data_IF_702676285385
#
_entry.id   IF_702676285385
#
_cell.length_a   1.000
_cell.length_b   1.000
_cell.length_c   1.000
_cell.angle_alpha   90.00
_cell.angle_beta   90.00
_cell.angle_gamma   90.00
#
_symmetry.space_group_name_H-M   'P 1'
#
loop_
_entity.id
_entity.type
_entity.pdbx_description
1 polymer ?
#
# COMPACT_ATOMS: atom_id res chain seq x y z
N UNK A 1 20.30 -24.16 19.75
CA UNK A 1 21.15 -23.95 18.97
C UNK A 1 21.97 -22.83 19.07
N UNK A 2 23.27 -22.61 19.16
CA UNK A 2 23.82 -21.45 18.48
C UNK A 2 24.21 -20.76 17.44
N UNK A 3 23.78 -19.72 17.26
CA UNK A 3 23.78 -19.04 15.89
C UNK A 3 25.33 -18.70 15.54
N UNK A 4 26.00 -19.48 14.66
CA UNK A 4 27.54 -19.43 14.56
C UNK A 4 27.47 -17.86 13.10
N UNK A 5 28.21 -17.37 13.82
CA UNK A 5 28.41 -15.88 12.36
C UNK A 5 29.43 -16.33 11.46
N UNK A 6 29.06 -17.03 10.66
CA UNK A 6 30.08 -16.55 9.54
C UNK A 6 29.04 -17.27 8.40
N UNK A 7 28.27 -16.85 7.53
CA UNK A 7 27.64 -16.72 6.35
C UNK A 7 26.83 -15.94 5.87
N UNK A 8 28.74 -14.64 4.72
CA UNK A 8 27.80 -13.96 3.60
C UNK A 8 26.71 -15.10 2.72
N UNK A 9 25.24 -14.95 3.50
CA UNK A 9 24.30 -15.97 3.11
C UNK A 9 24.55 -15.93 1.22
N UNK A 10 24.11 -16.93 0.33
CA UNK A 10 24.16 -17.06 -0.79
C UNK A 10 22.81 -15.82 -1.52
N UNK A 11 21.81 -15.70 -0.93
CA UNK A 11 20.69 -14.79 -0.62
C UNK A 11 21.93 -13.02 -1.50
N UNK A 12 22.89 -12.98 -0.55
CA UNK A 12 23.35 -11.71 -0.52
C UNK A 12 24.42 -11.45 -1.69
N UNK A 13 24.89 -12.80 -2.25
CA UNK A 13 25.77 -12.88 -3.41
C UNK A 13 25.03 -12.47 -4.96
N UNK A 14 23.85 -13.18 -4.63
CA UNK A 14 22.81 -13.05 -5.63
C UNK A 14 21.99 -12.02 -5.76
N UNK A 15 21.57 -11.24 -5.22
CA UNK A 15 21.43 -9.67 -4.85
C UNK A 15 22.02 -9.04 -5.31
N UNK A 16 23.82 -8.85 -4.97
CA UNK A 16 24.71 -8.38 -5.30
C UNK A 16 25.12 -8.60 -6.67
N UNK A 17 24.90 -9.60 -7.40
CA UNK A 17 24.66 -9.67 -8.85
C UNK A 17 24.05 -9.14 -10.06
N UNK A 18 22.59 -9.10 -9.47
CA UNK A 18 21.68 -9.00 -10.02
C UNK A 18 21.35 -7.14 -10.36
N UNK A 19 22.06 -6.58 -9.19
CA UNK A 19 22.64 -4.88 -8.52
C UNK A 19 23.31 -4.98 -9.74
N UNK A 20 24.53 -5.68 -9.67
CA UNK A 20 25.64 -5.15 -10.78
C UNK A 20 25.48 -4.81 -12.38
N UNK A 21 24.81 -6.38 -12.69
CA UNK A 21 24.38 -6.28 -13.56
C UNK A 21 23.11 -5.67 -14.61
N UNK A 22 22.12 -4.65 -13.59
CA UNK A 22 21.31 -3.76 -13.91
C UNK A 22 22.31 -2.45 -13.49
N UNK A 23 22.80 -2.30 -12.72
CA UNK A 23 24.06 -1.11 -12.48
C UNK A 23 23.47 -0.40 -13.46
N UNK A 24 23.70 -0.34 -14.83
CA UNK A 24 23.42 0.94 -15.66
C UNK A 24 21.91 1.50 -15.79
N UNK A 25 21.21 0.03 -15.69
CA UNK A 25 19.76 0.92 -16.11
C UNK A 25 19.15 1.44 -14.64
N UNK A 26 19.79 0.78 -13.35
CA UNK A 26 19.76 2.04 -12.15
C UNK A 26 20.26 3.34 -11.87
N UNK A 27 21.54 3.75 -12.55
CA UNK A 27 22.05 4.88 -12.79
C UNK A 27 21.33 5.74 -13.63
N UNK A 28 20.78 5.13 -15.15
CA UNK A 28 20.14 6.02 -16.23
C UNK A 28 18.76 6.70 -15.78
N UNK A 29 18.01 5.91 -14.91
CA UNK A 29 16.65 6.29 -14.54
C UNK A 29 16.57 7.58 -14.16
N UNK A 30 15.23 7.96 -14.78
CA UNK A 30 15.12 9.38 -13.66
C UNK A 30 15.15 9.36 -12.56
N UNK A 31 15.89 10.60 -11.56
CA UNK A 31 15.77 10.60 -10.58
C UNK A 31 15.06 11.89 -10.13
N UNK A 32 14.32 12.17 -8.91
CA UNK A 32 13.60 12.53 -8.26
C UNK A 32 13.53 13.28 -6.73
N UNK A 33 13.62 13.89 -6.08
CA UNK A 33 14.24 14.50 -4.71
C UNK A 33 12.54 13.54 -3.93
N UNK A 34 12.61 12.91 -3.03
CA UNK A 34 11.81 12.09 -2.17
C UNK A 34 11.58 13.00 -0.89
N UNK A 35 10.80 13.21 0.32
CA UNK A 35 10.45 13.21 0.91
C UNK A 35 10.86 12.94 2.00
N UNK A 36 11.39 11.53 2.10
CA UNK A 36 11.96 10.27 3.35
C UNK A 36 13.60 9.98 2.84
N UNK A 37 13.76 9.93 1.69
CA UNK A 37 15.06 9.81 0.88
C UNK A 37 15.32 10.67 -0.26
N UNK A 38 17.19 11.00 0.04
CA UNK A 38 17.14 12.14 -1.05
C UNK A 38 17.16 11.92 -2.38
N UNK A 39 17.03 10.74 -2.90
CA UNK A 39 16.62 10.40 -4.29
C UNK A 39 15.68 9.08 -4.30
N UNK A 40 14.53 9.18 -5.44
CA UNK A 40 13.61 8.29 -5.85
C UNK A 40 14.06 8.16 -7.33
N UNK A 41 13.78 7.24 -7.46
CA UNK A 41 13.95 6.39 -9.29
C UNK A 41 12.69 6.20 -9.72
N UNK A 42 12.75 6.89 -10.76
CA UNK A 42 11.07 6.74 -11.64
C UNK A 42 11.57 5.17 -12.82
N UNK A 43 10.91 4.05 -12.08
CA UNK A 43 10.73 2.69 -12.74
C UNK A 43 9.43 2.74 -13.00
N UNK A 44 8.70 1.96 -14.30
CA UNK A 44 7.93 1.82 -14.87
C UNK A 44 6.74 2.97 -14.77
N UNK A 45 7.51 4.23 -14.38
CA UNK A 45 6.32 5.37 -14.16
C UNK A 45 6.19 5.92 -12.83
N UNK A 46 6.56 4.63 -11.91
CA UNK A 46 6.33 4.57 -10.31
C UNK A 46 7.87 5.44 -9.53
N UNK A 47 7.58 5.76 -8.39
CA UNK A 47 8.50 6.77 -8.13
C UNK A 47 8.91 5.76 -6.57
N UNK A 48 10.32 5.01 -6.69
CA UNK A 48 10.98 3.93 -5.81
C UNK A 48 11.78 4.43 -5.57
N UNK A 49 12.16 4.28 -4.05
CA UNK A 49 13.31 4.83 -3.81
C UNK A 49 14.26 3.21 -3.86
N UNK A 50 15.81 3.63 -3.87
CA UNK A 50 16.76 2.39 -4.40
C UNK A 50 16.64 1.16 -4.17
N UNK A 51 16.21 0.78 -2.61
CA UNK A 51 16.21 -0.65 -2.36
C UNK A 51 14.98 -1.31 -2.88
N UNK A 52 13.98 -0.62 -2.89
CA UNK A 52 13.12 -1.14 -3.51
C UNK A 52 12.69 -1.43 -5.33
N UNK A 53 13.60 -0.35 -5.97
CA UNK A 53 14.30 -1.06 -7.71
C UNK A 53 14.82 -2.50 -7.78
N UNK A 54 16.18 -2.46 -6.48
CA UNK A 54 16.53 -3.42 -6.61
C UNK A 54 15.80 -4.59 -6.22
N UNK A 55 15.33 -4.51 -4.65
CA UNK A 55 14.19 -5.75 -4.85
C UNK A 55 12.95 -6.43 -5.81
N UNK A 56 12.90 -5.23 -6.60
CA UNK A 56 11.84 -5.75 -7.66
C UNK A 56 12.63 -6.35 -8.77
N UNK A 57 13.81 -5.72 -9.22
CA UNK A 57 14.48 -6.53 -9.78
C UNK A 57 14.94 -8.21 -9.96
N UNK A 58 15.23 -8.22 -8.43
CA UNK A 58 15.44 -10.02 -7.76
C UNK A 58 13.64 -10.51 -7.84
N UNK A 59 12.80 -9.59 -7.80
CA UNK A 59 11.57 -10.19 -7.64
C UNK A 59 11.22 -10.85 -9.14
N UNK A 60 11.09 -10.28 -10.11
CA UNK A 60 11.11 -10.14 -11.25
C UNK A 60 12.03 -11.48 -12.30
N UNK A 61 12.95 -11.39 -11.16
CA UNK A 61 14.15 -13.12 -11.64
C UNK A 61 13.60 -14.39 -11.00
N UNK A 62 13.79 -14.27 -9.54
CA UNK A 62 13.23 -15.27 -8.97
C UNK A 62 11.59 -15.67 -8.63
N UNK A 63 11.15 -14.81 -8.28
CA UNK A 63 9.64 -15.22 -7.76
C UNK A 63 8.72 -15.56 -9.03
N UNK A 64 8.56 -17.07 -8.55
CA UNK A 64 8.01 -17.95 -9.52
C UNK A 64 6.19 -18.40 -8.50
N UNK A 65 5.46 -17.76 -8.97
CA UNK A 65 4.38 -17.82 -8.55
C UNK A 65 3.32 -19.36 -8.53
N UNK A 66 2.95 -19.51 -7.46
CA UNK A 66 2.69 -20.84 -7.23
C UNK A 66 0.69 -20.94 -7.70
N UNK A 67 -0.20 -21.66 -8.53
CA UNK A 67 -1.27 -21.49 -8.48
C UNK A 67 -2.17 -21.06 -7.22
N UNK A 68 -1.86 -21.45 -6.36
CA UNK A 68 -2.06 -21.77 -5.09
C UNK A 68 -2.43 -20.38 -4.49
N UNK A 69 -1.04 -19.61 -5.04
CA UNK A 69 -0.66 -18.36 -4.21
C UNK A 69 -1.76 -17.40 -4.03
N UNK A 70 -1.65 -16.82 -2.66
CA UNK A 70 -2.88 -15.47 -2.68
C UNK A 70 -1.85 -14.47 -2.50
N UNK A 71 -2.05 -13.20 -3.29
CA UNK A 71 -1.53 -11.84 -3.18
C UNK A 71 -2.34 -10.44 -2.89
N UNK A 72 -1.69 -10.08 -1.54
CA UNK A 72 -2.22 -8.91 -1.11
C UNK A 72 -1.86 -7.94 -1.37
N UNK A 73 -2.23 -6.95 -2.20
CA UNK A 73 -1.59 -5.80 -2.81
C UNK A 73 -2.48 -4.64 -2.38
N UNK A 74 -1.80 -3.70 -1.88
CA UNK A 74 -2.40 -1.97 -1.30
C UNK A 74 -1.12 -1.23 -1.46
N UNK A 75 -1.93 -0.45 -1.87
CA UNK A 75 -0.54 1.50 -1.34
C UNK A 75 -0.67 1.73 -0.36
N UNK A 76 0.44 1.95 0.20
CA UNK A 76 1.21 1.80 1.67
C UNK A 76 0.45 3.17 2.29
N UNK A 77 -0.28 3.02 3.54
CA UNK A 77 -1.10 4.12 3.96
C UNK A 77 -2.20 5.07 3.48
N UNK A 78 -2.99 4.24 3.31
CA UNK A 78 -4.45 4.44 2.45
C UNK A 78 -5.12 5.18 3.28
N UNK A 79 -4.42 6.88 4.24
CA UNK A 79 -5.30 7.46 5.20
C UNK A 79 -4.04 8.23 6.00
N UNK A 80 -2.68 8.43 5.41
CA UNK A 80 -1.53 9.30 6.56
C UNK A 80 -0.80 10.04 5.66
N UNK A 81 -0.07 9.21 4.54
CA UNK A 81 0.64 9.90 3.31
C UNK A 81 0.32 11.05 2.95
N UNK A 82 -0.79 11.13 2.67
CA UNK A 82 -1.45 12.38 1.86
C UNK A 82 -1.49 13.49 2.83
N UNK A 83 -2.25 13.85 4.61
CA UNK A 83 -1.82 14.94 5.07
C UNK A 83 -0.39 15.39 5.19
N UNK A 84 0.42 13.97 4.90
CA UNK A 84 2.03 15.04 5.46
C UNK A 84 2.56 15.36 4.17
N UNK A 85 1.76 15.31 2.90
CA UNK A 85 2.34 15.91 1.33
C UNK A 85 1.79 16.91 1.46
N UNK A 86 0.78 17.37 1.91
CA UNK A 86 -0.16 18.56 1.95
C UNK A 86 0.18 19.68 2.83
N UNK A 87 0.58 18.92 4.31
CA UNK A 87 1.78 20.04 4.97
C UNK A 87 2.79 20.48 4.25
N UNK A 88 3.13 19.44 3.98
CA UNK A 88 4.37 19.81 3.12
C UNK A 88 4.59 20.62 2.11
N UNK A 89 3.81 20.67 1.09
CA UNK A 89 3.32 21.54 -0.08
C UNK A 89 3.01 22.89 0.83
N UNK A 90 2.00 23.14 2.05
CA UNK A 90 1.51 24.06 2.68
C UNK A 90 2.99 25.29 2.70
N UNK A 91 3.56 24.29 3.68
CA UNK A 91 5.38 25.05 4.22
C UNK A 91 5.98 25.47 3.04
N UNK A 92 6.05 24.53 2.07
CA UNK A 92 6.93 24.88 1.26
C UNK A 92 6.47 25.40 -0.05
N UNK A 93 5.40 26.26 0.01
CA UNK A 93 4.55 26.31 -1.42
C UNK A 93 5.76 27.72 -1.86
N UNK A 94 6.50 28.22 -1.33
CA UNK A 94 7.38 29.24 -1.54
C UNK A 94 8.50 28.78 -2.35
N UNK A 95 9.12 27.52 -2.11
CA UNK A 95 10.30 27.04 -2.20
C UNK A 95 10.16 26.18 -3.44
N UNK A 96 9.26 25.49 -3.93
CA UNK A 96 8.78 24.34 -5.03
C UNK A 96 7.98 25.17 -6.05
N UNK A 97 8.04 25.00 -6.97
CA UNK A 97 7.30 24.96 -8.11
C UNK A 97 5.73 23.90 -8.31
N UNK A 98 4.75 24.94 -8.08
CA UNK A 98 3.59 23.41 -8.48
C UNK A 98 4.08 22.09 -9.91
N UNK A 99 4.76 22.90 -10.70
CA UNK A 99 5.22 21.73 -11.90
C UNK A 99 6.49 20.87 -11.58
N UNK A 100 7.12 21.16 -10.03
CA UNK A 100 8.50 20.53 -10.17
C UNK A 100 8.57 20.32 -8.95
N UNK A 101 7.13 19.87 -8.36
CA UNK A 101 7.10 19.82 -6.90
C UNK A 101 7.52 18.44 -6.08
N UNK A 102 8.44 18.49 -4.76
CA UNK A 102 8.72 17.21 -4.82
C UNK A 102 7.75 15.96 -4.26
N UNK A 103 6.44 16.55 -4.10
CA UNK A 103 5.31 15.23 -4.31
C UNK A 103 5.06 15.03 -5.08
N UNK A 104 5.03 15.34 -6.66
CA UNK A 104 4.77 13.91 -7.68
C UNK A 104 6.29 13.06 -7.72
N UNK A 105 6.70 12.83 -7.06
CA UNK A 105 8.08 12.05 -6.34
C UNK A 105 7.21 11.13 -4.76
N UNK A 106 6.62 11.00 -4.84
CA UNK A 106 5.53 10.14 -3.83
C UNK A 106 6.34 8.89 -4.23
N UNK A 107 6.74 8.03 -2.66
CA UNK A 107 6.98 6.66 -3.08
C UNK A 107 6.01 5.87 -3.07
N UNK A 108 6.58 4.72 -4.28
CA UNK A 108 5.36 4.38 -4.51
C UNK A 108 4.01 5.05 -5.54
N UNK A 109 4.31 5.96 -5.67
CA UNK A 109 3.18 6.89 -6.68
C UNK A 109 3.66 7.04 -7.98
N UNK A 110 2.58 7.57 -8.86
CA UNK A 110 1.24 7.81 -8.49
C UNK A 110 0.27 6.95 -8.02
N UNK A 111 -0.27 7.82 -7.02
CA UNK A 111 -1.43 6.94 -6.07
C UNK A 111 -2.58 6.60 -7.37
N UNK A 112 -3.25 7.46 -7.52
CA UNK A 112 -4.07 7.29 -8.90
C UNK A 112 -3.88 6.30 -9.84
N UNK A 113 -2.88 6.30 -10.16
CA UNK A 113 -2.23 5.39 -11.30
C UNK A 113 -2.07 4.50 -10.97
N UNK A 114 -1.68 3.40 -9.72
CA UNK A 114 -1.42 2.17 -8.74
C UNK A 114 -2.99 2.03 -8.52
N UNK A 115 -4.13 3.01 -8.35
CA UNK A 115 -5.41 2.11 -8.08
C UNK A 115 -6.12 2.08 -9.24
N UNK A 116 -5.98 2.56 -10.43
CA UNK A 116 -6.14 2.62 -11.70
C UNK A 116 -5.76 1.10 -12.26
N UNK A 117 -4.74 1.05 -11.66
CA UNK A 117 -3.86 -0.05 -12.90
C UNK A 117 -4.23 -1.47 -12.13
N UNK A 118 -4.45 -1.81 -11.12
CA UNK A 118 -5.22 -2.46 -10.24
C UNK A 118 -7.37 -2.82 -10.64
N UNK A 119 -7.53 -1.79 -10.57
CA UNK A 119 -9.36 -1.49 -10.99
C UNK A 119 -9.45 -2.34 -12.12
N UNK A 120 -8.43 -1.62 -13.59
CA UNK A 120 -8.74 -1.89 -14.87
C UNK A 120 -8.68 -3.75 -14.76
N UNK A 121 -7.27 -4.13 -14.34
CA UNK A 121 -7.05 -5.54 -14.80
C UNK A 121 -8.35 -6.41 -13.77
N UNK A 122 -8.81 -5.54 -12.53
CA UNK A 122 -10.45 -6.27 -11.94
C UNK A 122 -10.96 -6.80 -12.71
N UNK A 123 -11.54 -5.52 -12.96
CA UNK A 123 -12.97 -5.25 -15.05
C UNK A 123 -12.38 -6.76 -15.70
N UNK A 124 -11.24 -6.82 -16.07
CA UNK A 124 -10.68 -7.64 -17.17
C UNK A 124 -10.58 -9.28 -16.46
N UNK A 125 -10.13 -9.77 -15.82
CA UNK A 125 -10.31 -10.76 -14.49
C UNK A 125 -10.58 -10.94 -13.35
N UNK A 126 -11.95 -10.80 -13.13
CA UNK A 126 -12.36 -10.83 -12.33
C UNK A 126 -12.01 -12.36 -11.08
N UNK A 127 -12.33 -12.96 -11.63
CA UNK A 127 -11.51 -14.48 -11.17
C UNK A 127 -10.07 -14.58 -10.69
N UNK A 128 -9.09 -13.65 -11.06
CA UNK A 128 -7.92 -13.34 -10.77
C UNK A 128 -7.91 -12.16 -9.46
N UNK A 129 -8.20 -10.99 -9.69
CA UNK A 129 -8.44 -9.89 -9.10
C UNK A 129 -9.61 -9.41 -8.49
N UNK A 130 -9.45 -9.65 -6.94
CA UNK A 130 -10.95 -9.01 -6.49
C UNK A 130 -10.25 -7.48 -5.91
N UNK A 131 -10.75 -6.27 -6.42
CA UNK A 131 -10.63 -5.72 -5.71
C UNK A 131 -11.58 -4.94 -5.22
N UNK A 132 -11.42 -4.10 -3.72
CA UNK A 132 -11.80 -4.14 -2.31
C UNK A 132 -11.41 -2.65 -2.49
N UNK A 133 -12.84 -1.42 -1.64
CA UNK A 133 -12.64 -0.74 -1.13
C UNK A 133 -12.61 -0.65 0.63
N UNK A 134 -11.61 0.08 1.46
CA UNK A 134 -11.57 0.20 2.59
C UNK A 134 -13.03 1.04 3.11
N UNK A 135 -13.77 1.74 2.64
CA UNK A 135 -15.07 2.37 3.20
C UNK A 135 -16.13 0.92 3.39
N UNK A 136 -15.94 0.01 1.89
CA UNK A 136 -17.07 -1.09 2.01
C UNK A 136 -16.85 -2.37 3.11
N UNK A 137 -15.48 -2.66 3.16
CA UNK A 137 -15.07 -3.45 3.46
C UNK A 137 -15.71 -2.96 5.84
N UNK A 138 -15.24 -1.67 6.44
CA UNK A 138 -15.81 -0.88 7.40
C UNK A 138 -17.15 -0.98 7.46
N UNK A 139 -17.80 -0.60 6.03
CA UNK A 139 -19.15 -0.80 6.25
C UNK A 139 -20.23 -1.83 6.25
N UNK A 140 -19.67 -3.14 5.70
CA UNK A 140 -19.82 -4.47 5.70
C UNK A 140 -19.19 -5.39 5.70
N UNK A 141 -18.78 -5.29 6.48
CA UNK A 141 -17.34 -6.63 6.61
C UNK A 141 -17.89 -7.85 6.57
N UNK A 142 -19.27 -8.18 7.05
CA UNK A 142 -19.71 -9.48 6.70
C UNK A 142 -19.58 -10.17 4.90
N UNK A 143 -20.18 -9.04 4.59
CA UNK A 143 -20.17 -8.87 2.71
C UNK A 143 -19.09 -9.50 2.50
N UNK A 144 -18.14 -8.55 2.33
CA UNK A 144 -16.54 -8.46 1.79
C UNK A 144 -16.09 -9.76 2.37
N UNK A 145 -16.01 -10.21 4.03
CA UNK A 145 -15.46 -11.11 4.08
C UNK A 145 -15.94 -12.74 3.10
N UNK A 146 -17.51 -12.85 3.30
CA UNK A 146 -17.69 -13.42 2.23
C UNK A 146 -17.31 -13.52 0.64
N UNK A 147 -17.49 -12.36 -0.12
CA UNK A 147 -16.86 -12.29 -1.19
C UNK A 147 -15.36 -12.83 -1.44
N UNK A 148 -14.30 -12.52 0.19
CA UNK A 148 -12.92 -12.73 0.05
C UNK A 148 -13.12 -14.41 0.08
N UNK A 149 -14.08 -15.36 0.67
CA UNK A 149 -14.12 -16.27 1.17
C UNK A 149 -14.13 -16.99 -0.20
N UNK A 150 -15.26 -16.57 -0.63
CA UNK A 150 -15.74 -17.32 -1.92
C UNK A 150 -14.47 -17.02 -3.66
N UNK A 151 -13.81 -15.91 -3.17
CA UNK A 151 -12.97 -15.44 -4.44
C UNK A 151 -11.84 -16.59 -3.70
N UNK A 152 -11.33 -16.94 -2.72
CA UNK A 152 -10.28 -17.99 -2.22
C UNK A 152 -10.78 -18.94 -2.64
N UNK A 153 -12.22 -19.68 -3.24
CA UNK A 153 -12.29 -20.71 -3.42
C UNK A 153 -12.95 -21.52 -1.95
N UNK A 154 -13.42 -20.94 -1.26
CA UNK A 154 -13.68 -21.66 0.71
C UNK A 154 -14.63 -20.88 0.58
N UNK A 155 -16.13 -20.86 -0.29
CA UNK A 155 -17.11 -20.05 0.02
C UNK A 155 -18.02 -20.48 1.38
N UNK A 156 -18.15 -20.16 2.29
CA UNK A 156 -19.25 -20.56 3.72
C UNK A 156 -19.71 -21.24 3.54
N UNK A 157 -19.79 -22.59 4.20
CA UNK A 157 -21.27 -23.48 4.24
C UNK A 157 -22.40 -23.02 5.09
N UNK A 158 -23.50 -23.48 4.68
CA UNK A 158 -24.52 -23.28 4.96
C UNK A 158 -24.96 -23.08 6.49
N UNK A 159 -23.98 -24.07 7.18
CA UNK A 159 -23.71 -24.49 8.44
C UNK A 159 -22.65 -23.78 9.51
N UNK A 160 -21.59 -22.80 8.75
CA UNK A 160 -21.11 -21.87 8.89
C UNK A 160 -21.70 -21.04 9.11
N UNK A 161 -22.22 -20.43 8.06
CA UNK A 161 -23.36 -19.22 8.13
C UNK A 161 -24.61 -19.86 9.71
N UNK A 162 -24.73 -20.55 9.72
CA UNK A 162 -25.78 -20.55 10.96
C UNK A 162 -25.04 -20.76 11.88
N UNK A 163 -23.61 -21.30 12.06
CA UNK A 163 -23.03 -21.33 13.19
C UNK A 163 -22.82 -19.85 13.94
N UNK A 164 -22.94 -18.79 12.97
CA UNK A 164 -22.19 -17.47 13.19
C UNK A 164 -20.45 -17.37 12.86
N UNK A 165 -19.95 -18.41 11.84
CA UNK A 165 -18.72 -18.10 12.11
C UNK A 165 -18.27 -16.79 11.33
N UNK A 166 -18.75 -16.39 10.40
CA UNK A 166 -18.79 -15.42 9.62
C UNK A 166 -18.94 -13.61 10.49
N UNK A 167 -19.35 -14.00 11.53
CA UNK A 167 -19.64 -12.82 12.81
C UNK A 167 -18.51 -12.60 13.39
N UNK A 168 -17.92 -14.26 14.14
CA UNK A 168 -17.17 -14.56 14.61
C UNK A 168 -15.43 -13.86 14.20
N UNK A 169 -15.87 -14.24 12.89
CA UNK A 169 -14.25 -13.99 11.96
C UNK A 169 -14.40 -12.33 11.98
N UNK A 170 -15.20 -11.53 11.71
CA UNK A 170 -15.57 -9.82 11.52
C UNK A 170 -14.93 -9.66 12.73
N UNK A 171 -15.68 -10.02 13.97
CA UNK A 171 -15.34 -9.60 15.59
C UNK A 171 -13.94 -10.07 15.42
N UNK A 172 -13.35 -10.90 15.61
CA UNK A 172 -12.07 -11.43 15.85
C UNK A 172 -11.04 -10.34 14.83
N UNK A 173 -11.35 -10.23 13.83
CA UNK A 173 -10.86 -9.52 13.36
C UNK A 173 -10.69 -7.80 13.15
N UNK A 174 -11.79 -6.97 13.56
CA UNK A 174 -12.14 -5.95 14.18
C UNK A 174 -11.23 -4.93 15.10
N UNK A 175 -11.38 -3.83 14.30
CA UNK A 175 -10.32 -2.56 14.88
C UNK A 175 -10.04 -3.23 16.61
N UNK A 176 -10.98 -2.86 17.20
CA UNK A 176 -11.54 -2.75 18.60
C UNK A 176 -10.33 -4.14 19.12
N UNK A 177 -10.54 -5.18 18.06
CA UNK A 177 -10.05 -6.51 19.05
C UNK A 177 -8.57 -6.29 18.78
N UNK A 178 -8.04 -6.15 17.76
CA UNK A 178 -6.54 -6.35 17.46
C UNK A 178 -5.93 -4.96 17.65
N UNK A 179 -6.28 -3.95 18.19
CA UNK A 179 -5.90 -3.10 18.25
C UNK A 179 -5.14 -3.30 20.21
N UNK A 180 -6.17 -3.80 20.41
CA UNK A 180 -5.90 -4.28 21.90
C UNK A 180 -5.26 -5.19 22.35
N UNK A 181 -4.46 -6.61 21.39
CA UNK A 181 -4.13 -7.44 21.44
C UNK A 181 -2.67 -7.08 21.85
N UNK A 182 -1.88 -7.90 23.11
CA UNK A 182 -0.58 -7.52 23.57
C UNK A 182 0.70 -8.00 21.98
N UNK A 183 0.37 -8.81 21.09
CA UNK A 183 0.91 -8.28 19.86
C UNK A 183 1.15 -7.20 19.18
N UNK A 184 0.45 -6.80 19.37
CA UNK A 184 0.21 -5.34 18.17
C UNK A 184 0.65 -4.27 18.92
N UNK A 185 0.47 -4.09 20.48
CA UNK A 185 0.27 -2.79 21.09
C UNK A 185 2.11 -2.96 21.52
N UNK A 186 2.55 -4.10 21.85
CA UNK A 186 4.18 -3.90 22.52
C UNK A 186 5.16 -4.13 21.74
N UNK A 187 6.15 -3.59 21.33
CA UNK A 187 7.76 -3.88 20.46
C UNK A 187 7.40 -2.68 19.46
N UNK A 188 8.55 -3.01 18.42
CA UNK A 188 8.71 -2.51 16.87
C UNK A 188 8.44 -3.43 15.98
N UNK A 189 7.95 -2.63 14.55
CA UNK A 189 8.50 -3.73 13.34
C UNK A 189 9.47 -2.68 12.37
N UNK A 190 9.98 -3.28 12.11
CA UNK A 190 11.32 -3.08 11.15
C UNK A 190 11.12 -3.16 9.72
N UNK A 191 11.57 -1.74 9.27
CA UNK A 191 10.96 -1.96 7.84
C UNK A 191 13.04 -1.45 7.17
N UNK A 192 13.66 -2.83 7.55
CA UNK A 192 14.74 -2.28 6.72
C UNK A 192 15.87 -1.82 7.58
N UNK A 193 16.95 -1.43 7.92
CA UNK A 193 17.67 -0.84 9.30
C UNK A 193 17.54 0.66 8.86
N UNK A 194 16.70 1.60 8.32
CA UNK A 194 16.17 2.87 8.35
C UNK A 194 14.58 3.14 8.78
N UNK A 195 14.34 2.62 9.16
CA UNK A 195 12.66 2.60 9.83
C UNK A 195 11.79 1.36 10.94
N UNK A 196 11.93 2.33 12.04
CA UNK A 196 11.47 1.07 13.21
C UNK A 196 9.74 2.03 13.33
N UNK A 197 8.87 1.04 13.00
CA UNK A 197 7.32 1.80 13.53
C UNK A 197 7.32 0.99 14.69
N UNK A 198 6.43 1.39 15.63
CA UNK A 198 5.71 1.29 17.02
C UNK A 198 4.48 0.47 16.88
N UNK A 199 4.53 -0.87 17.01
CA UNK A 199 2.89 -1.84 16.48
C UNK A 199 2.17 -1.43 17.08
N UNK A 200 1.66 -0.34 17.66
CA UNK A 200 0.62 0.36 18.41
C UNK A 200 0.11 1.47 17.05
N UNK A 201 1.47 2.13 16.19
CA UNK A 201 1.13 2.82 15.23
C UNK A 201 0.35 2.78 14.09
N UNK A 202 0.75 1.20 13.99
CA UNK A 202 -0.27 0.93 12.58
C UNK A 202 -1.89 0.62 12.98
N UNK A 203 -2.11 0.86 14.68
CA UNK A 203 -3.84 1.02 15.37
C UNK A 203 -4.32 2.37 15.36
N UNK A 204 -4.14 2.96 14.71
CA UNK A 204 -4.35 4.52 14.87
C UNK A 204 -5.62 5.08 15.40
N UNK A 205 -6.96 5.03 14.68
CA UNK A 205 -8.19 5.38 14.67
C UNK A 205 -9.02 4.40 13.91
N UNK A 206 -8.61 3.81 12.84
CA UNK A 206 -9.67 2.80 11.92
C UNK A 206 -10.92 3.71 11.74
N UNK A 207 -10.93 4.78 11.49
CA UNK A 207 -12.08 5.51 11.06
C UNK A 207 -12.55 5.99 9.72
N UNK A 208 -13.72 5.85 9.09
CA UNK A 208 -13.97 6.64 8.09
C UNK A 208 -13.78 8.22 7.98
N UNK A 209 -13.40 9.10 7.65
CA UNK A 209 -13.79 10.32 7.65
C UNK A 209 -13.26 11.20 8.58
N UNK A 210 -12.00 10.63 8.90
CA UNK A 210 -10.83 11.20 9.68
C UNK A 210 -10.37 12.44 9.27
N UNK A 211 -10.11 12.47 8.06
CA UNK A 211 -9.35 13.75 7.28
C UNK A 211 -10.65 14.86 7.50
N UNK A 212 -11.43 14.92 7.81
CA UNK A 212 -12.18 16.30 7.97
C UNK A 212 -11.78 17.08 9.58
N UNK A 213 -10.71 15.78 9.81
CA UNK A 213 -9.78 17.21 11.62
C UNK A 213 -8.86 17.55 10.67
N UNK A 214 -8.64 17.71 9.71
CA UNK A 214 -7.00 17.72 9.18
C UNK A 214 -7.18 18.52 7.75
N UNK A 215 -8.04 18.29 6.65
CA UNK A 215 -8.33 19.36 5.26
C UNK A 215 -8.69 20.19 5.99
N UNK A 216 -9.21 21.55 5.14
CA UNK A 216 -9.96 22.18 5.19
C UNK A 216 -10.63 22.02 3.73
N UNK A 217 -12.06 22.85 4.22
CA UNK A 217 -12.47 22.29 2.80
C UNK A 217 -12.42 22.95 1.19
N UNK A 218 -11.22 23.49 0.62
CA UNK A 218 -10.87 24.06 -0.34
C UNK A 218 -9.67 22.79 -0.45
N UNK A 219 -9.12 22.35 0.51
CA UNK A 219 -8.42 20.92 0.44
C UNK A 219 -8.96 19.69 -0.04
N UNK A 220 -10.10 19.75 0.29
CA UNK A 220 -11.04 18.53 -0.17
C UNK A 220 -11.53 18.45 -1.31
N UNK A 221 -11.86 19.48 -1.58
CA UNK A 221 -12.36 19.83 -3.20
C UNK A 221 -11.53 19.77 -3.97
N UNK A 222 -10.43 20.17 -3.76
CA UNK A 222 -9.14 20.30 -4.59
C UNK A 222 -9.09 18.24 -5.00
N UNK A 223 -9.21 17.98 -3.73
CA UNK A 223 -8.47 16.33 -4.25
C UNK A 223 -9.74 15.52 -5.02
N UNK A 224 -11.22 16.19 -4.51
CA UNK A 224 -12.67 15.44 -4.84
C UNK A 224 -12.28 15.47 -6.85
N UNK A 225 -12.05 17.15 -7.11
CA UNK A 225 -11.52 17.05 -7.82
C UNK A 225 -10.51 16.55 -8.98
N UNK A 226 -9.46 16.76 -8.36
CA UNK A 226 -8.45 15.96 -9.11
C UNK A 226 -8.96 14.10 -9.19
N UNK A 227 -9.26 13.58 -8.10
CA UNK A 227 -9.71 12.03 -8.04
C UNK A 227 -10.97 12.09 -9.38
N UNK A 228 -11.15 12.82 -9.27
CA UNK A 228 -12.72 12.74 -10.48
C UNK A 228 -12.30 13.09 -11.80
N UNK A 229 -11.01 14.07 -12.38
CA UNK A 229 -10.51 13.96 -13.42
C UNK A 229 -9.48 12.72 -13.59
N UNK A 230 -9.18 11.96 -13.23
CA UNK A 230 -8.11 10.81 -12.93
C UNK A 230 -9.16 9.82 -13.15
N UNK A 231 -9.79 9.25 -12.36
CA UNK A 231 -11.08 8.11 -12.26
C UNK A 231 -12.06 8.53 -13.42
N UNK A 232 -12.28 9.80 -14.14
CA UNK A 232 -13.61 9.70 -14.79
C UNK A 232 -13.63 8.65 -16.22
N UNK A 233 -14.45 8.15 -16.24
CA UNK A 233 -14.80 7.46 -17.42
C UNK A 233 -14.39 5.70 -17.18
N UNK A 234 -13.81 5.93 -15.67
CA UNK A 234 -13.47 4.37 -14.93
C UNK A 234 -14.40 3.25 -14.77
N UNK A 235 -15.32 4.48 -14.28
CA UNK A 235 -17.02 3.07 -13.46
C UNK A 235 -16.14 3.59 -11.85
N UNK A 236 -15.01 3.38 -11.53
CA UNK A 236 -14.57 4.00 -10.30
C UNK A 236 -15.19 4.70 -9.60
N UNK A 237 -16.06 4.76 -8.33
CA UNK A 237 -16.58 5.63 -7.61
C UNK A 237 -15.45 5.23 -5.96
N UNK A 238 -14.73 6.62 -5.69
CA UNK A 238 -14.51 6.19 -4.18
C UNK A 238 -15.13 7.27 -3.26
N UNK A 239 -15.41 7.18 -2.31
CA UNK A 239 -16.44 8.01 -1.45
C UNK A 239 -15.42 9.01 -0.58
N UNK A 240 -15.56 9.79 -1.49
CA UNK A 240 -14.97 11.56 -1.06
C UNK A 240 -14.32 11.12 0.43
N UNK A 241 -13.25 11.39 1.16
CA UNK A 241 -11.94 12.03 0.40
C UNK A 241 -10.81 10.76 0.83
N UNK A 242 -10.37 9.58 -0.38
CA UNK A 242 -9.60 8.98 -0.08
C UNK A 242 -8.27 9.06 1.12
#
# INVERSE_FOLDING_TARGET
LPITPNSESHEDADYNKICEKHKHLIETLPKGKGWRVQHLYNYNGFWLNPKTVKNNLVLHKYFKAQPTDIVLAAFMKSGTTWLKALMFSTLNRHRYSFSDHPLHHNEYGPFWEHIMSYWRVSLESPDKILFLKYEELKRQPEVVVRKLAAFMGKPFTADEEKRGVVGDIVKLCSFENLSNLEVNTKGVEKFGTLLEVEKRDFFRKGKIGDWKNYLSDEMKERIDRITHEKLQGSGLILTTVV
#
